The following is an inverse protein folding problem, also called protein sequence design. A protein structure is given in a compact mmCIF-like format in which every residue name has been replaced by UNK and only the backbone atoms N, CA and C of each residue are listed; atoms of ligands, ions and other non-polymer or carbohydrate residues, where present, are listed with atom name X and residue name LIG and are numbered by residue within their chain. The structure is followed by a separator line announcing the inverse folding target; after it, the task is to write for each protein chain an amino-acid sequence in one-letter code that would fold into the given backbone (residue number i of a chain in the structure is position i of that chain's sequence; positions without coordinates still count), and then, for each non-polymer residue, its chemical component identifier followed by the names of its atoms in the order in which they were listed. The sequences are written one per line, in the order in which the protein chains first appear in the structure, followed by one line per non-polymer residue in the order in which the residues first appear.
data_IF_851423616054
#
_entry.id   IF_851423616054
#
_cell.length_a   1.000
_cell.length_b   1.000
_cell.length_c   1.000
_cell.angle_alpha   90.00
_cell.angle_beta   90.00
_cell.angle_gamma   90.00
#
_symmetry.space_group_name_H-M   'P 1'
#
loop_
_entity.id
_entity.type
_entity.pdbx_description
1 polymer ?
#
# COMPACT_ATOMS: atom_id res chain seq x y z
N UNK A 1 16.88 -26.29 6.04
CA UNK A 1 15.88 -25.98 5.45
C UNK A 1 16.61 -24.50 4.65
N UNK A 2 16.21 -25.05 3.20
CA UNK A 2 16.84 -23.78 2.25
C UNK A 2 15.56 -23.05 2.08
N UNK A 3 15.96 -21.57 2.81
CA UNK A 3 15.31 -21.16 2.37
C UNK A 3 14.96 -20.40 0.56
N UNK A 4 14.00 -21.45 0.25
CA UNK A 4 13.68 -21.10 -0.82
C UNK A 4 13.27 -19.56 -1.34
N UNK A 5 14.36 -18.70 -1.77
CA UNK A 5 14.37 -17.14 -2.23
C UNK A 5 12.51 -16.86 -2.86
N UNK A 6 11.60 -16.56 -2.04
CA UNK A 6 10.39 -16.46 -2.58
C UNK A 6 10.46 -15.30 -3.70
N UNK A 7 10.09 -15.81 -4.75
CA UNK A 7 9.62 -14.85 -5.76
C UNK A 7 8.61 -13.82 -5.45
N UNK A 8 9.07 -12.44 -5.82
CA UNK A 8 8.00 -11.67 -6.04
C UNK A 8 6.89 -11.67 -6.78
N UNK A 9 5.65 -11.51 -6.56
CA UNK A 9 4.96 -12.08 -6.97
C UNK A 9 4.07 -10.46 -7.24
N UNK A 10 4.13 -9.64 -5.96
CA UNK A 10 3.18 -8.43 -6.47
C UNK A 10 4.15 -6.85 -6.15
N UNK A 11 3.78 -5.95 -6.79
CA UNK A 11 4.10 -4.81 -6.42
C UNK A 11 3.02 -3.71 -6.20
N UNK A 12 2.19 -3.52 -5.22
CA UNK A 12 1.38 -2.47 -5.07
C UNK A 12 2.16 -0.99 -4.68
N UNK A 13 1.69 -0.07 -5.22
CA UNK A 13 2.27 1.08 -5.48
C UNK A 13 1.23 2.51 -5.05
N UNK A 14 1.87 2.78 -3.64
CA UNK A 14 0.84 4.09 -3.39
C UNK A 14 1.64 5.83 -3.82
N UNK A 15 1.06 6.55 -3.02
CA UNK A 15 1.54 7.51 -3.09
C UNK A 15 2.66 7.74 -2.91
N UNK A 16 3.27 6.81 -1.56
CA UNK A 16 4.29 7.32 -1.15
C UNK A 16 5.52 6.06 -1.35
N UNK A 17 5.09 5.32 -1.10
CA UNK A 17 5.71 3.96 -1.60
C UNK A 17 5.51 2.59 -2.07
N UNK A 18 6.34 1.85 -2.83
CA UNK A 18 5.89 1.21 -3.27
C UNK A 18 6.10 -0.48 -2.61
N UNK A 19 5.17 -1.12 -1.93
CA UNK A 19 5.40 -2.35 -1.34
C UNK A 19 5.63 -3.82 -2.16
N UNK A 20 6.74 -4.58 -2.21
CA UNK A 20 7.03 -5.86 -3.00
C UNK A 20 6.62 -6.96 -1.96
N UNK A 21 5.56 -8.01 -2.56
CA UNK A 21 5.22 -9.09 -2.02
C UNK A 21 5.64 -10.04 -2.46
N UNK A 22 5.28 -10.90 -2.08
CA UNK A 22 5.76 -12.43 -2.19
C UNK A 22 4.37 -13.04 -2.58
N UNK A 23 4.54 -14.06 -2.96
CA UNK A 23 3.25 -14.86 -3.28
C UNK A 23 2.16 -15.69 -2.09
N UNK A 24 2.94 -15.29 -0.71
CA UNK A 24 2.08 -15.58 0.29
C UNK A 24 1.22 -14.42 0.71
N UNK A 25 1.75 -12.98 0.07
CA UNK A 25 1.38 -11.96 0.32
C UNK A 25 1.95 -11.29 1.35
N UNK A 26 3.36 -11.55 1.62
CA UNK A 26 4.22 -11.18 2.85
C UNK A 26 4.54 -9.79 2.04
N UNK A 27 4.54 -9.04 2.45
CA UNK A 27 5.33 -7.67 1.87
C UNK A 27 7.15 -7.58 2.86
N UNK A 28 8.01 -7.69 1.50
CA UNK A 28 9.54 -8.77 2.06
C UNK A 28 10.47 -7.30 1.52
N UNK A 29 10.03 -5.87 1.01
CA UNK A 29 10.94 -5.00 0.83
C UNK A 29 9.57 -4.15 0.50
N UNK A 30 10.31 -2.55 0.96
CA UNK A 30 9.58 -0.91 0.55
C UNK A 30 10.20 -0.33 0.38
N UNK A 31 9.70 0.11 -1.21
CA UNK A 31 10.65 1.59 -1.54
C UNK A 31 9.91 2.83 -1.72
N UNK A 32 10.65 3.71 -1.26
CA UNK A 32 10.29 4.82 -1.41
C UNK A 32 10.55 5.63 -2.28
N UNK A 33 9.77 6.42 -2.81
CA UNK A 33 10.08 7.40 -4.18
C UNK A 33 11.11 8.76 -3.79
N UNK A 34 10.98 9.21 -2.30
CA UNK A 34 11.97 9.90 -1.87
C UNK A 34 13.41 9.44 -1.08
N UNK A 35 13.34 8.09 -1.26
CA UNK A 35 14.34 7.29 -1.23
C UNK A 35 14.75 7.03 0.75
N UNK A 36 13.77 7.90 1.28
CA UNK A 36 13.51 7.56 2.56
C UNK A 36 12.24 6.84 2.93
N UNK A 37 11.90 5.75 3.81
CA UNK A 37 11.10 5.16 4.04
C UNK A 37 11.16 4.95 5.65
N UNK A 38 10.02 5.91 5.46
CA UNK A 38 9.38 6.17 7.39
C UNK A 38 9.74 5.05 8.29
N UNK A 39 9.72 5.01 9.13
CA UNK A 39 9.61 4.33 10.24
C UNK A 39 8.52 3.39 10.64
N UNK A 40 7.05 4.19 10.78
CA UNK A 40 5.84 3.86 10.88
C UNK A 40 5.82 2.78 9.29
N UNK A 41 6.41 3.13 8.15
CA UNK A 41 6.02 1.85 7.26
C UNK A 41 7.20 0.88 7.01
N UNK A 42 8.33 1.22 7.74
CA UNK A 42 9.04 -0.20 7.82
C UNK A 42 8.53 -1.39 8.50
N UNK A 43 7.61 -1.11 9.49
CA UNK A 43 6.43 -1.88 10.06
C UNK A 43 6.22 -3.01 9.03
N UNK A 44 5.68 -2.90 7.77
CA UNK A 44 5.11 -3.22 7.15
C UNK A 44 6.06 -4.85 6.31
N UNK A 45 7.65 -4.24 6.57
CA UNK A 45 8.43 -5.38 6.21
C UNK A 45 8.32 -6.80 7.41
N UNK A 46 7.48 -7.97 6.67
CA UNK A 46 7.35 -9.29 7.07
C UNK A 46 5.89 -9.30 7.67
N UNK A 47 4.89 -8.08 7.19
CA UNK A 47 3.69 -7.68 7.04
C UNK A 47 3.13 -8.56 6.66
N UNK A 48 1.85 -9.34 6.82
CA UNK A 48 0.82 -10.20 5.96
C UNK A 48 -0.40 -9.39 5.29
N UNK A 49 -0.39 -9.09 4.09
CA UNK A 49 -1.62 -8.87 3.17
C UNK A 49 -3.02 -9.59 3.80
N UNK A 50 -3.58 -9.02 4.27
CA UNK A 50 -5.16 -9.98 4.62
C UNK A 50 -6.06 -8.89 4.02
N UNK A 51 -6.36 -8.24 3.50
CA UNK A 51 -7.53 -7.12 3.21
C UNK A 51 -7.26 -6.04 2.29
N UNK A 52 -8.04 -5.31 1.74
CA UNK A 52 -8.21 -3.96 1.32
C UNK A 52 -9.29 -3.23 1.72
N UNK A 53 -9.29 -2.02 2.49
CA UNK A 53 -10.34 -1.32 2.81
C UNK A 53 -10.85 -0.89 1.86
N UNK A 54 -12.15 -1.04 1.03
CA UNK A 54 -12.94 -0.11 -0.01
C UNK A 54 -14.34 0.37 0.42
N UNK A 55 -14.36 1.65 0.32
CA UNK A 55 -15.34 2.05 1.29
C UNK A 55 -16.55 2.01 -0.04
N UNK A 56 -16.47 2.07 -1.14
CA UNK A 56 -17.38 1.30 -2.26
C UNK A 56 -17.86 0.34 -2.31
N UNK A 57 -17.04 -0.93 -1.59
CA UNK A 57 -17.80 -2.02 -1.33
C UNK A 57 -18.97 -2.39 0.18
N UNK A 58 -19.83 -2.69 -0.19
CA UNK A 58 -20.89 -3.62 0.93
C UNK A 58 -20.13 -3.80 2.02
N UNK A 59 -20.09 -3.24 3.47
CA UNK A 59 -18.80 -3.68 4.38
C UNK A 59 -17.53 -3.40 4.42
N UNK A 60 -16.77 -2.63 3.56
CA UNK A 60 -16.49 -2.01 3.12
C UNK A 60 -14.63 -2.87 3.01
N UNK A 61 -14.83 -4.15 3.76
CA UNK A 61 -13.62 -4.92 3.35
C UNK A 61 -13.80 -6.10 2.09
N UNK A 62 -12.17 -5.97 1.29
CA UNK A 62 -12.40 -7.27 0.29
C UNK A 62 -11.22 -7.82 0.59
N UNK A 63 -11.27 -9.17 0.29
CA UNK A 63 -9.90 -10.14 0.04
C UNK A 63 -8.65 -9.94 -0.78
N UNK A 64 -9.22 -9.03 -1.94
CA UNK A 64 -8.51 -8.99 -3.00
C UNK A 64 -7.98 -7.47 -2.71
N UNK A 65 -6.44 -7.04 -3.55
CA UNK A 65 -5.74 -5.99 -3.73
C UNK A 65 -6.56 -5.13 -4.68
N UNK A 66 -7.30 -3.79 -4.70
CA UNK A 66 -7.79 -2.78 -5.57
C UNK A 66 -7.20 -1.68 -5.63
N UNK A 67 -7.45 -1.25 -6.74
CA UNK A 67 -6.67 0.27 -7.13
C UNK A 67 -7.91 1.27 -6.42
N UNK A 68 -7.45 2.22 -5.61
CA UNK A 68 -8.10 3.69 -4.46
C UNK A 68 -8.39 2.62 -3.54
N UNK A 69 -8.50 1.12 -2.82
CA UNK A 69 -8.28 0.56 -2.08
C UNK A 69 -7.04 1.49 -0.71
N UNK A 70 -7.44 0.53 0.06
CA UNK A 70 -6.12 0.76 1.09
C UNK A 70 -5.52 -0.40 1.65
N UNK A 71 -4.64 -1.16 1.59
CA UNK A 71 -4.00 -2.74 1.75
C UNK A 71 -3.89 -2.05 3.29
N UNK A 72 -4.58 -3.74 3.80
CA UNK A 72 -4.05 -4.13 5.39
C UNK A 72 -3.47 -4.90 5.09
N UNK A 73 -2.49 -5.08 6.06
CA UNK A 73 -1.48 -5.96 6.53
C UNK A 73 -1.06 -6.69 7.92
N UNK A 74 -1.12 -7.51 8.10
CA UNK A 74 -1.07 -8.32 10.18
C UNK A 74 0.39 -8.55 9.74
N UNK A 75 1.40 -7.66 10.96
CA UNK A 75 1.90 -8.10 11.77
C UNK A 75 2.16 -8.81 12.82
N UNK A 76 3.05 -9.89 12.84
CA UNK A 76 2.80 -10.92 14.45
C UNK A 76 3.77 -10.43 15.01
N UNK A 77 3.82 -9.84 16.50
CA UNK A 77 4.82 -9.37 17.48
C UNK A 77 4.46 -10.42 18.43
N UNK A 78 5.22 -11.22 18.05
CA UNK A 78 5.21 -12.44 19.51
C UNK A 78 3.62 -13.04 19.73
N UNK A 79 3.16 -12.91 20.39
CA UNK A 79 1.24 -13.16 20.76
C UNK A 79 0.67 -12.35 20.09
N UNK A 80 1.30 -10.62 19.70
CA UNK A 80 0.75 -9.78 19.30
C UNK A 80 0.01 -9.68 17.39
N UNK A 81 -1.00 -9.40 17.69
CA UNK A 81 -1.06 -9.02 15.98
C UNK A 81 -1.73 -7.54 15.86
N UNK A 82 -0.74 -6.77 15.40
CA UNK A 82 -0.75 -5.10 14.49
C UNK A 82 -1.22 -5.35 13.06
N UNK A 83 -2.37 -4.93 13.60
CA UNK A 83 -3.14 -4.52 11.93
C UNK A 83 -2.41 -2.90 11.38
N UNK A 84 -1.72 -2.50 10.46
CA UNK A 84 -1.00 -1.90 9.61
C UNK A 84 -2.02 -1.19 8.32
N UNK A 85 -2.11 -0.16 8.14
CA UNK A 85 -3.09 0.22 7.17
C UNK A 85 -1.98 1.17 6.45
N UNK A 86 -1.94 0.80 4.21
CA UNK A 86 -1.28 2.00 3.66
C UNK A 86 -1.93 3.25 3.57
N UNK A 87 -1.47 4.22 2.87
CA UNK A 87 -2.45 4.80 1.71
C UNK A 87 -3.13 4.19 0.70
N UNK A 88 -3.65 4.83 -0.17
CA UNK A 88 -4.59 4.05 -1.42
C UNK A 88 -3.63 3.30 -2.25
N UNK A 89 -3.87 2.59 -2.88
CA UNK A 89 -3.50 1.84 -4.19
C UNK A 89 -3.49 2.50 -5.26
N UNK A 90 -2.60 3.39 -5.78
CA UNK A 90 -2.44 3.61 -7.08
C UNK A 90 -2.45 2.76 -8.59
N UNK A 91 -1.40 1.64 -7.95
CA UNK A 91 -1.04 0.92 -9.14
C UNK A 91 -0.42 -0.57 -8.37
N UNK A 92 -0.88 -1.65 -9.35
CA UNK A 92 -0.67 -2.69 -9.13
C UNK A 92 0.08 -3.89 -10.00
N UNK A 93 1.48 -4.06 -10.20
CA UNK A 93 1.87 -4.72 -11.01
C UNK A 93 2.00 -6.70 -10.33
N UNK A 94 1.30 -7.36 -11.31
CA UNK A 94 0.82 -9.14 -10.86
C UNK A 94 1.99 -9.36 -12.06
N UNK A 95 3.20 -9.87 -11.47
CA UNK A 95 3.91 -10.73 -12.09
C UNK A 95 4.12 -11.81 -12.56
N UNK A 96 3.10 -12.42 -12.19
CA UNK A 96 2.21 -14.01 -12.04
C UNK A 96 1.40 -13.75 -13.32
N UNK A 97 1.18 -12.68 -13.51
CA UNK A 97 0.24 -12.13 -14.97
C UNK A 97 1.16 -12.40 -16.08
N UNK A 98 2.22 -11.48 -15.93
CA UNK A 98 3.27 -10.78 -17.21
C UNK A 98 3.91 -12.14 -17.12
N UNK A 99 4.21 -13.69 -16.16
CA UNK A 99 5.03 -14.44 -16.53
C UNK A 99 4.01 -16.10 -17.47
N UNK A 100 2.80 -15.23 -16.84
CA UNK A 100 1.88 -16.22 -18.11
C UNK A 100 1.91 -16.52 -19.12
N UNK A 101 2.91 -17.86 -19.70
CA UNK A 101 3.54 -18.07 -21.20
C UNK A 101 2.13 -17.43 -22.26
N UNK A 102 2.65 -16.44 -23.10
CA UNK A 102 1.80 -16.16 -24.00
C UNK A 102 0.87 -17.19 -24.72
N UNK A 103 -0.66 -16.91 -24.33
CA UNK A 103 -0.84 -18.50 -24.50
C UNK A 103 -0.75 -18.27 -26.32
N UNK A 104 0.13 -19.45 -26.08
CA UNK A 104 0.78 -20.07 -28.16
C UNK A 104 -0.61 -19.25 -28.78
N UNK A 105 -0.43 -18.26 -29.82
CA UNK A 105 -1.44 -17.95 -30.74
C UNK A 105 -2.12 -19.08 -31.14
N UNK A 106 -3.40 -19.12 -30.97
CA UNK A 106 -4.36 -20.55 -31.41
C UNK A 106 -3.88 -20.74 -32.90
N UNK A 107 -3.14 -21.78 -32.37
CA UNK A 107 -2.45 -22.30 -33.90
C UNK A 107 -3.97 -22.14 -34.65
N UNK A 108 -3.80 -22.25 -35.65
CA UNK A 108 -5.12 -21.61 -36.83
C UNK A 108 -5.77 -23.23 -36.94
N UNK A 109 -6.63 -23.20 -35.97
CA UNK A 109 -7.74 -24.61 -36.42
C UNK A 109 -8.10 -24.29 -37.70
N UNK A 110 -7.81 -25.35 -38.66
CA UNK A 110 -7.70 -25.14 -40.12
C UNK A 110 -9.40 -25.61 -40.07
N UNK A 111 -10.23 -24.94 -40.78
CA UNK A 111 -11.82 -25.05 -40.66
C UNK A 111 -12.03 -26.50 -41.59
N UNK A 112 -12.67 -27.62 -40.50
CA UNK A 112 -12.87 -28.47 -40.94
C UNK A 112 -14.39 -27.80 -42.15
N UNK A 113 -14.26 -27.34 -43.27
CA UNK A 113 -15.93 -27.49 -43.90
C UNK A 113 -16.69 -28.49 -43.88
N UNK A 114 -17.97 -28.33 -43.02
CA UNK A 114 -18.11 -29.88 -42.23
C UNK A 114 -19.62 -29.09 -41.90
N UNK A 115 -20.90 -28.64 -42.87
CA UNK A 115 -22.00 -28.75 -42.27
C UNK A 115 -22.21 -29.89 -41.86
N UNK A 116 -22.88 -29.73 -40.59
CA UNK A 116 -24.28 -30.61 -40.13
C UNK A 116 -24.95 -30.01 -38.76
N UNK A 117 -26.14 -29.44 -38.47
CA UNK A 117 -27.32 -28.77 -38.27
C UNK A 117 -26.93 -29.97 -37.03
N UNK A 118 -27.03 -29.50 -35.84
CA UNK A 118 -27.15 -30.37 -34.43
C UNK A 118 -27.34 -29.62 -33.32
N UNK A 119 -28.53 -28.75 -33.03
CA UNK A 119 -29.57 -28.94 -31.89
C UNK A 119 -28.19 -29.03 -30.66
N UNK A 120 -28.15 -29.22 -29.54
CA UNK A 120 -28.37 -28.82 -27.76
C UNK A 120 -27.65 -27.74 -27.24
N UNK A 121 -28.60 -27.20 -26.63
CA UNK A 121 -27.40 -26.02 -25.81
C UNK A 121 -26.69 -26.16 -24.56
N UNK A 122 -25.79 -25.38 -24.29
CA UNK A 122 -24.83 -25.52 -23.24
C UNK A 122 -23.97 -23.98 -22.91
N UNK A 123 -24.34 -23.62 -22.08
CA UNK A 123 -24.18 -22.37 -21.71
C UNK A 123 -22.41 -22.10 -21.44
N UNK A 124 -21.42 -21.54 -22.17
CA UNK A 124 -20.05 -21.70 -22.01
C UNK A 124 -19.99 -20.75 -20.01
N UNK A 125 -19.10 -22.13 -19.23
CA UNK A 125 -17.84 -21.86 -18.54
C UNK A 125 -17.28 -20.55 -18.44
N UNK A 126 -17.89 -20.58 -17.35
CA UNK A 126 -17.76 -19.05 -15.91
C UNK A 126 -16.40 -19.98 -15.46
N UNK A 127 -15.22 -18.42 -16.03
CA UNK A 127 -13.77 -19.18 -15.53
C UNK A 127 -13.52 -18.89 -14.05
N UNK A 128 -13.88 -19.65 -13.06
CA UNK A 128 -13.92 -19.73 -12.04
C UNK A 128 -12.17 -19.20 -11.57
N UNK A 129 -12.70 -17.35 -10.95
CA UNK A 129 -11.70 -16.94 -10.43
C UNK A 129 -11.10 -17.84 -9.41
N UNK A 130 -9.19 -17.92 -9.07
CA UNK A 130 -8.88 -18.81 -8.05
C UNK A 130 -9.16 -18.26 -6.87
N UNK A 131 -9.83 -19.51 -6.18
CA UNK A 131 -10.50 -19.22 -4.68
C UNK A 131 -9.17 -18.67 -4.51
N UNK A 132 -8.88 -18.21 -3.56
CA UNK A 132 -8.35 -17.55 -2.21
C UNK A 132 -9.20 -18.01 -1.79
N UNK A 133 -8.20 -19.59 -0.76
CA UNK A 133 -8.85 -19.46 0.17
C UNK A 133 -9.33 -18.52 1.29
N UNK A 134 -10.65 -18.04 1.75
CA UNK A 134 -10.80 -17.37 2.60
C UNK A 134 -10.93 -18.99 3.42
N UNK A 135 -9.23 -18.90 4.44
CA UNK A 135 -9.38 -19.58 4.96
C UNK A 135 -10.11 -19.55 6.33
N UNK A 136 -11.37 -19.76 6.13
CA UNK A 136 -12.56 -19.77 6.92
C UNK A 136 -12.13 -21.14 7.91
N UNK A 137 -11.46 -20.47 9.32
CA UNK A 137 -11.23 -21.81 10.54
C UNK A 137 -13.03 -21.71 10.31
N UNK A 138 -13.20 -22.85 10.52
CA UNK A 138 -14.53 -23.17 10.34
C UNK A 138 -14.97 -23.05 12.25
N UNK A 139 -15.66 -22.32 12.68
CA UNK A 139 -16.86 -22.34 13.66
C UNK A 139 -15.85 -21.79 15.10
N UNK A 140 -15.97 -20.37 14.76
CA UNK A 140 -15.93 -18.98 16.18
C UNK A 140 -16.11 -17.83 15.29
N UNK A 141 -17.38 -17.44 15.51
CA UNK A 141 -17.54 -15.88 15.43
C UNK A 141 -17.26 -15.36 16.58
N UNK A 142 -15.63 -14.69 16.05
CA UNK A 142 -15.08 -13.79 16.67
C UNK A 142 -15.23 -12.50 15.52
N UNK A 143 -15.96 -11.82 16.69
CA UNK A 143 -16.12 -10.62 16.20
C UNK A 143 -14.93 -9.78 17.06
N UNK A 144 -14.44 -9.24 15.77
CA UNK A 144 -13.14 -8.53 16.20
C UNK A 144 -14.02 -7.10 16.20
N UNK A 145 -13.89 -6.75 17.92
CA UNK A 145 -14.20 -5.49 18.32
C UNK A 145 -12.98 -4.86 18.37
N UNK A 146 -12.70 -4.16 16.98
CA UNK A 146 -11.39 -2.83 17.40
C UNK A 146 -12.14 -1.87 18.37
N UNK A 147 -11.36 -2.21 19.34
CA UNK A 147 -11.80 -1.18 20.81
C UNK A 147 -10.60 -0.24 20.35
N UNK A 148 -11.04 0.95 19.79
CA UNK A 148 -10.16 2.03 19.96
C UNK A 148 -9.98 2.54 21.10
N UNK A 149 -9.00 1.78 22.13
CA UNK A 149 -8.46 2.78 23.07
C UNK A 149 -7.53 3.79 22.90
N UNK A 150 -8.02 4.88 23.23
CA UNK A 150 -7.44 6.47 22.77
C UNK A 150 -8.38 7.39 23.44
N UNK A 151 -9.24 7.32 24.41
CA UNK A 151 -10.07 8.26 25.04
C UNK A 151 -9.85 7.51 26.26
N UNK A 152 -9.38 7.93 27.29
CA UNK A 152 -9.01 7.79 28.36
C UNK A 152 -10.11 9.00 29.51
N UNK A 153 -10.81 8.38 30.29
CA UNK A 153 -11.18 8.84 31.74
C UNK A 153 -12.60 9.79 31.74
N UNK A 154 -13.71 9.44 31.86
CA UNK A 154 -14.74 9.52 32.88
C UNK A 154 -15.58 8.31 33.05
N UNK A 155 -15.48 7.43 33.90
CA UNK A 155 -16.09 6.55 34.43
C UNK A 155 -16.71 7.43 35.95
N UNK A 156 -17.96 7.86 35.99
CA UNK A 156 -18.82 7.75 36.71
C UNK A 156 -20.10 6.57 36.91
N UNK A 157 -19.86 5.88 38.13
CA UNK A 157 -21.00 4.75 38.24
C UNK A 157 -22.40 5.58 38.55
N UNK A 158 -23.19 5.07 37.84
CA UNK A 158 -24.63 5.11 39.10
C UNK A 158 -25.44 4.54 38.19
N UNK A 159 -25.92 3.24 39.59
CA UNK A 159 -26.62 2.42 38.94
C UNK A 159 -28.17 3.27 39.54
N UNK A 160 -28.91 1.93 38.85
CA UNK A 160 -30.50 2.74 39.21
C UNK A 160 -31.22 3.51 39.08
N UNK A 161 -32.19 3.16 38.03
CA UNK A 161 -33.76 2.83 38.07
C UNK A 161 -34.56 3.82 36.67
N UNK A 162 -35.35 3.17 36.23
CA UNK A 162 -36.28 2.41 35.76
C UNK A 162 -37.35 4.08 35.73
N UNK A 163 -37.56 4.65 34.70
CA UNK A 163 -38.11 5.48 33.93
C UNK A 163 -38.12 5.99 32.60
N UNK A 164 -39.84 5.72 32.16
CA UNK A 164 -39.85 6.56 31.18
C UNK A 164 -39.80 6.51 29.99
N UNK A 165 -40.16 6.18 29.23
CA UNK A 165 -40.49 6.04 27.37
C UNK A 165 -40.35 7.94 27.19
N UNK A 166 -39.44 8.63 26.43
CA UNK A 166 -39.72 9.60 26.24
C UNK A 166 -39.71 10.06 24.60
N UNK A 167 -40.78 10.46 24.06
CA UNK A 167 -41.26 10.71 22.58
C UNK A 167 -40.28 11.79 21.73
N UNK A 168 -40.22 11.17 20.70
CA UNK A 168 -39.17 12.17 20.11
C UNK A 168 -39.55 13.73 19.49
N UNK A 169 -38.87 14.46 20.07
CA UNK A 169 -39.45 16.11 19.96
C UNK A 169 -38.00 16.74 20.28
N UNK A 170 -37.04 17.33 18.99
CA UNK A 170 -36.87 18.53 18.25
C UNK A 170 -35.85 18.25 16.86
N UNK A 171 -35.83 18.82 15.90
CA UNK A 171 -35.08 19.09 15.37
C UNK A 171 -33.74 20.02 16.15
N UNK A 172 -32.77 19.12 15.67
CA UNK A 172 -31.71 19.90 16.02
C UNK A 172 -31.23 21.50 15.76
N UNK A 173 -31.42 22.48 16.75
CA UNK A 173 -30.82 23.46 16.15
C UNK A 173 -29.59 23.83 15.55
N UNK A 174 -29.22 24.59 15.00
CA UNK A 174 -28.00 24.94 14.72
C UNK A 174 -26.95 24.87 15.32
N UNK A 175 -25.75 23.98 15.22
CA UNK A 175 -24.85 23.77 16.26
C UNK A 175 -24.21 25.27 16.69
N UNK A 176 -24.13 25.44 18.20
CA UNK A 176 -23.66 26.74 18.73
C UNK A 176 -22.04 26.94 18.24
N UNK A 177 -21.46 28.56 17.98
CA UNK A 177 -20.97 29.11 17.00
C UNK A 177 -19.85 28.36 18.16
N UNK A 178 -18.98 28.15 17.57
CA UNK A 178 -17.74 27.28 18.10
C UNK A 178 -16.56 28.26 18.47
N UNK A 179 -16.11 28.73 19.49
CA UNK A 179 -15.47 29.52 20.07
C UNK A 179 -14.24 29.68 19.11
N UNK A 180 -13.84 30.78 18.61
CA UNK A 180 -11.99 30.72 17.73
C UNK A 180 -11.26 29.98 18.64
N UNK A 181 -10.30 29.42 18.65
CA UNK A 181 -9.33 28.99 19.21
C UNK A 181 -8.27 29.91 19.92
N UNK A 182 -7.56 30.14 21.25
CA UNK A 182 -7.30 31.30 21.48
C UNK A 182 -5.96 31.17 21.12
N UNK A 183 -5.80 32.39 20.98
CA UNK A 183 -4.24 33.17 20.40
C UNK A 183 -3.17 32.15 20.55
N UNK A 184 -2.20 31.35 19.69
CA UNK A 184 -0.92 30.29 19.90
C UNK A 184 -0.15 31.44 20.43
N UNK A 185 0.54 30.69 21.63
CA UNK A 185 1.88 31.25 22.28
C UNK A 185 2.62 31.75 21.25
N UNK A 186 3.54 33.30 21.25
CA UNK A 186 4.76 33.31 20.45
C UNK A 186 5.67 32.23 20.27
N UNK A 187 6.36 31.64 19.18
CA UNK A 187 7.09 31.19 18.90
C UNK A 187 8.29 31.39 20.11
N UNK A 188 9.20 30.19 20.53
CA UNK A 188 10.47 31.18 21.11
C UNK A 188 11.38 31.72 20.26
N UNK A 189 12.28 32.42 20.78
CA UNK A 189 12.69 33.52 19.83
C UNK A 189 14.13 32.09 19.24
N UNK A 190 14.29 31.90 18.08
CA UNK A 190 14.93 31.24 17.72
C UNK A 190 16.64 31.90 17.92
N UNK A 191 17.26 31.45 19.05
CA UNK A 191 18.50 31.76 19.22
C UNK A 191 19.69 31.53 17.90
N UNK A 192 20.52 32.55 18.18
CA UNK A 192 22.07 32.44 16.98
C UNK A 192 22.20 30.85 17.09
N UNK A 193 22.18 30.56 15.96
CA UNK A 193 22.96 28.78 15.74
C UNK A 193 24.46 28.68 16.12
N UNK A 194 24.42 28.29 17.22
CA UNK A 194 25.62 27.63 18.11
C UNK A 194 26.04 26.74 16.96
N UNK A 195 27.85 26.70 16.39
CA UNK A 195 28.03 26.26 15.52
C UNK A 195 28.24 24.64 15.15
N UNK A 196 27.51 24.64 14.09
CA UNK A 196 28.00 22.85 13.58
C UNK A 196 29.68 22.98 14.08
N UNK A 197 29.88 22.29 15.23
CA UNK A 197 31.65 21.69 14.87
C UNK A 197 31.43 20.98 14.15
N UNK A 198 32.47 20.82 12.97
CA UNK A 198 32.91 19.31 12.48
C UNK A 198 32.99 18.38 13.35
N UNK A 199 32.77 17.24 13.13
CA UNK A 199 32.99 15.88 13.22
C UNK A 199 34.56 15.69 13.13
N UNK A 200 35.76 16.24 13.75
CA UNK A 200 36.92 15.63 13.82
C UNK A 200 36.57 14.25 14.48
N UNK A 201 36.90 13.64 13.92
CA UNK A 201 37.69 12.23 14.86
C UNK A 201 36.85 11.04 13.47
N UNK A 202 36.03 10.70 12.51
CA UNK A 202 36.09 9.70 11.66
C UNK A 202 37.01 9.56 10.51
N UNK A 203 37.99 8.95 11.37
CA UNK A 203 39.37 8.78 10.50
C UNK A 203 38.42 7.35 9.14
N UNK A 204 38.51 7.57 8.21
CA UNK A 204 38.23 6.48 7.40
C UNK A 204 38.93 4.99 7.88
N UNK A 205 38.45 3.64 7.17
CA UNK A 205 38.84 2.50 7.91
C UNK A 205 40.38 2.79 7.09
N UNK A 206 41.43 2.67 7.28
CA UNK A 206 42.78 2.57 6.29
C UNK A 206 42.67 1.45 6.06
N UNK A 207 42.77 0.97 4.93
CA UNK A 207 42.49 -0.45 4.30
C UNK A 207 41.95 -0.03 2.62
N UNK A 208 41.03 0.35 2.87
CA UNK A 208 40.33 0.26 1.27
C UNK A 208 40.90 1.04 0.19
N UNK A 209 42.16 0.40 -0.55
CA UNK A 209 42.71 0.41 -1.95
C UNK A 209 41.89 0.63 -3.11
N UNK A 210 41.44 1.94 -3.51
CA UNK A 210 40.86 2.10 -4.50
C UNK A 210 41.70 0.95 -5.81
N UNK A 211 40.74 0.10 -6.20
CA UNK A 211 40.84 -0.68 -7.58
C UNK A 211 41.72 0.36 -8.28
N UNK A 212 43.04 0.57 -8.47
CA UNK A 212 43.39 0.92 -9.80
C UNK A 212 43.41 0.34 -11.14
N UNK A 213 42.40 0.91 -11.79
CA UNK A 213 41.27 -0.22 -12.65
C UNK A 213 39.89 0.34 -13.49
N UNK A 214 39.06 1.39 -12.98
CA UNK A 214 38.26 2.31 -13.44
C UNK A 214 38.31 3.06 -14.02
N UNK A 215 39.34 3.29 -15.46
CA UNK A 215 39.14 4.26 -16.02
C UNK A 215 37.46 4.98 -16.87
N UNK A 216 37.47 5.41 -15.77
CA UNK A 216 36.44 6.70 -16.73
C UNK A 216 36.25 6.11 -18.05
N UNK A 217 35.69 5.47 -18.95
CA UNK A 217 34.72 5.27 -20.21
C UNK A 217 34.21 6.75 -20.46
N UNK A 218 34.79 7.55 -21.19
CA UNK A 218 34.55 8.91 -21.41
C UNK A 218 33.74 8.58 -22.78
N UNK A 219 32.29 9.32 -21.98
CA UNK A 219 30.94 8.60 -22.77
C UNK A 219 31.01 9.65 -24.24
N UNK A 220 31.21 9.13 -24.80
CA UNK A 220 31.37 9.38 -26.37
C UNK A 220 30.05 10.24 -26.52
N UNK A 221 30.01 11.04 -27.29
CA UNK A 221 28.88 11.79 -27.07
C UNK A 221 28.19 11.56 -28.93
N UNK A 222 26.97 10.81 -28.43
CA UNK A 222 26.00 10.47 -29.87
C UNK A 222 25.60 10.87 -30.76
N UNK A 223 26.45 10.49 -31.98
CA UNK A 223 26.24 11.20 -33.11
C UNK A 223 24.38 11.72 -33.81
N UNK A 224 23.56 11.15 -32.99
CA UNK A 224 22.28 11.88 -33.23
C UNK A 224 21.38 12.53 -31.99
N UNK A 225 22.13 13.27 -31.45
CA UNK A 225 21.83 14.52 -30.13
C UNK A 225 21.21 15.46 -31.77
N UNK A 226 20.26 15.48 -32.18
CA UNK A 226 19.51 16.26 -33.06
C UNK A 226 19.56 17.86 -32.42
N UNK A 227 19.86 18.89 -33.14
CA UNK A 227 20.33 20.31 -32.73
C UNK A 227 19.04 20.73 -31.82
N UNK A 228 18.68 21.37 -30.58
CA UNK A 228 18.10 21.89 -30.26
C UNK A 228 17.19 23.06 -31.00
N UNK A 229 15.90 22.75 -31.48
CA UNK A 229 15.50 23.87 -32.25
C UNK A 229 15.23 25.16 -31.58
N UNK A 230 15.71 26.42 -31.46
CA UNK A 230 15.55 27.47 -30.68
C UNK A 230 14.56 27.73 -31.26
N UNK A 231 13.36 28.08 -30.60
CA UNK A 231 11.86 28.36 -30.77
C UNK A 231 12.24 29.96 -30.79
N UNK A 232 12.22 30.51 -32.00
CA UNK A 232 12.63 32.10 -32.03
C UNK A 232 10.93 32.72 -31.49
N UNK A 233 11.29 33.89 -30.55
CA UNK A 233 10.34 34.96 -30.13
C UNK A 233 9.99 35.70 -31.19
N UNK A 234 8.86 35.75 -31.88
CA UNK A 234 7.91 36.50 -32.47
C UNK A 234 6.85 37.09 -31.03
N UNK A 235 7.28 38.51 -31.26
CA UNK A 235 6.23 39.69 -32.01
C UNK A 235 4.84 40.07 -30.92
N UNK A 236 5.17 40.50 -30.04
CA UNK A 236 4.41 41.27 -29.40
C UNK A 236 3.98 43.08 -30.38
#
# INVERSE_FOLDING_TARGET
MSSSRSAMAYAVHTQACTYLLDEDGVCRWIVSQQGVVPAHVRQCIGAQFVASLDLAVEGGLTGELRIGARALFVQHTGENMVLLRTGPVHHIDDRRRAEAPAAAPPSAVSSPSGSQYGKVGGLPYRAKPPAFGVVRRHGEEQTITIQNRGLEAATQRSRHKDLGFVPPSEPFGPPPAVAPPPPEPPAPPRGPWEGQQPLEGQQPPEGQQPLEGQRFAREEPSPWAAPNTAVPPWDD
#
